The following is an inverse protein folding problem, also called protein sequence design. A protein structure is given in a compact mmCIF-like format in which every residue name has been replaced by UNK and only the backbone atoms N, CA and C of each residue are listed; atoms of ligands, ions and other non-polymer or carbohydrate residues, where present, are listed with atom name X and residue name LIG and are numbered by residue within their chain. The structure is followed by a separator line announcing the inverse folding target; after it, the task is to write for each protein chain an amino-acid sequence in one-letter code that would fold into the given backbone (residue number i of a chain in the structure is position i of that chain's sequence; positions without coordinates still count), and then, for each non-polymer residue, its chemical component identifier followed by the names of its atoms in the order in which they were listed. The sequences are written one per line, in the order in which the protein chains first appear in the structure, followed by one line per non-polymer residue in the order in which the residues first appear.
data_IF_643343631720
#
_entry.id   IF_643343631720
#
_cell.length_a   1.000
_cell.length_b   1.000
_cell.length_c   1.000
_cell.angle_alpha   90.00
_cell.angle_beta   90.00
_cell.angle_gamma   90.00
#
_symmetry.space_group_name_H-M   'P 1'
#
loop_
_entity.id
_entity.type
_entity.pdbx_description
1 polymer ?
#
# COMPACT_ATOMS: atom_id res chain seq x y z
N UNK A 1 -54.65 -23.84 23.10
CA UNK A 1 -53.04 -23.96 23.51
C UNK A 1 -53.02 -23.22 22.13
N UNK A 2 -53.05 -21.82 21.77
CA UNK A 2 -51.91 -20.95 20.99
C UNK A 2 -50.33 -20.72 20.99
N UNK A 3 -49.64 -21.58 20.12
CA UNK A 3 -48.41 -21.10 20.58
C UNK A 3 -47.53 -20.30 19.78
N UNK A 4 -47.32 -19.24 20.00
CA UNK A 4 -46.79 -18.11 19.22
C UNK A 4 -45.39 -18.39 19.04
N UNK A 5 -45.13 -18.71 17.83
CA UNK A 5 -43.36 -18.53 17.44
C UNK A 5 -43.15 -17.75 16.98
N UNK A 6 -42.05 -17.21 18.13
CA UNK A 6 -41.26 -16.19 18.23
C UNK A 6 -39.83 -16.06 16.98
N UNK A 7 -39.92 -15.52 15.62
CA UNK A 7 -39.15 -15.67 14.83
C UNK A 7 -37.94 -14.46 15.42
N UNK A 8 -36.92 -15.01 16.02
CA UNK A 8 -35.67 -14.02 16.09
C UNK A 8 -35.05 -13.78 14.98
N UNK A 9 -35.20 -12.52 14.31
CA UNK A 9 -34.60 -11.92 13.15
C UNK A 9 -33.05 -11.54 13.78
N UNK A 10 -32.01 -11.96 13.05
CA UNK A 10 -30.70 -11.65 13.27
C UNK A 10 -30.18 -10.82 12.17
N UNK A 11 -30.58 -9.39 12.44
CA UNK A 11 -29.62 -8.70 11.87
C UNK A 11 -27.89 -8.55 11.76
N UNK A 12 -27.81 -9.27 10.25
CA UNK A 12 -26.43 -9.28 9.64
C UNK A 12 -26.16 -8.16 9.45
N UNK A 13 -25.48 -7.42 10.38
CA UNK A 13 -24.65 -5.89 9.94
C UNK A 13 -23.63 -6.34 9.39
N UNK A 14 -23.80 -6.22 7.91
CA UNK A 14 -22.79 -5.63 7.40
C UNK A 14 -21.89 -4.56 7.35
N UNK A 15 -20.61 -4.55 7.93
CA UNK A 15 -20.15 -3.42 8.28
C UNK A 15 -19.39 -2.98 6.70
N UNK A 16 -20.07 -1.94 6.58
CA UNK A 16 -19.53 -1.79 5.39
C UNK A 16 -17.76 -0.80 5.66
N UNK A 17 -17.21 -1.54 5.04
CA UNK A 17 -15.51 -0.93 5.15
C UNK A 17 -15.28 0.52 4.81
N UNK A 18 -15.19 1.08 6.08
CA UNK A 18 -14.69 2.60 6.06
C UNK A 18 -13.46 2.85 5.43
N UNK A 19 -13.24 3.71 4.27
CA UNK A 19 -11.66 3.89 3.77
C UNK A 19 -11.02 3.71 4.90
N UNK A 20 -9.52 3.26 5.19
CA UNK A 20 -8.22 3.39 6.15
C UNK A 20 -8.28 4.71 6.58
N UNK A 21 -7.75 4.85 7.83
CA UNK A 21 -7.32 6.43 8.24
C UNK A 21 -6.41 6.09 9.30
N UNK A 22 -5.63 6.89 9.49
CA UNK A 22 -4.43 7.11 10.59
C UNK A 22 -5.09 6.65 11.90
N UNK A 23 -4.71 6.21 12.53
CA UNK A 23 -4.92 5.21 13.69
C UNK A 23 -5.45 3.86 13.76
N UNK A 24 -6.16 3.61 12.04
CA UNK A 24 -6.67 2.37 12.29
C UNK A 24 -5.53 1.03 11.65
N UNK A 25 -5.25 -0.06 12.43
CA UNK A 25 -4.34 -1.29 11.81
C UNK A 25 -4.67 -1.33 10.49
N UNK A 26 -3.03 -1.49 9.62
CA UNK A 26 -3.32 -1.86 8.44
C UNK A 26 -3.13 -3.41 8.10
N UNK A 27 -4.35 -3.61 7.20
CA UNK A 27 -4.61 -4.94 6.56
C UNK A 27 -3.31 -6.02 6.39
N UNK A 28 -2.93 -7.14 7.08
CA UNK A 28 -1.70 -8.01 7.25
C UNK A 28 -1.93 -8.56 5.46
N UNK A 29 -0.58 -8.74 4.80
CA UNK A 29 -0.66 -8.98 3.30
C UNK A 29 0.79 -9.69 3.58
N UNK A 30 0.77 -11.13 2.00
CA UNK A 30 1.88 -11.26 1.31
C UNK A 30 1.22 -11.19 -0.03
N UNK A 31 2.53 -11.12 -0.84
CA UNK A 31 2.77 -10.85 -2.44
C UNK A 31 3.74 -11.22 -2.95
N UNK A 32 3.47 -11.77 -4.39
CA UNK A 32 4.56 -11.87 -4.52
C UNK A 32 4.99 -10.46 -5.24
N UNK A 33 6.95 -10.57 -5.35
CA UNK A 33 7.12 -8.77 -5.21
C UNK A 33 8.33 -8.93 -5.84
N UNK A 34 9.01 -8.33 -6.96
CA UNK A 34 9.98 -8.23 -7.46
C UNK A 34 11.50 -7.10 -6.87
N UNK A 35 11.87 -7.24 -6.96
CA UNK A 35 13.53 -5.89 -6.67
C UNK A 35 14.54 -6.12 -7.41
N UNK A 36 15.19 -5.47 -7.75
CA UNK A 36 16.20 -5.56 -8.54
C UNK A 36 15.84 -6.78 -10.34
N UNK A 37 14.90 -6.97 -10.36
CA UNK A 37 15.10 -8.17 -11.77
C UNK A 37 14.71 -9.62 -11.21
N UNK A 38 14.57 -9.70 -9.11
CA UNK A 38 14.60 -11.00 -8.96
C UNK A 38 13.06 -10.97 -7.97
N UNK A 39 12.52 -12.00 -7.94
CA UNK A 39 11.15 -12.57 -7.45
C UNK A 39 11.32 -12.95 -5.87
N UNK A 40 10.44 -12.41 -5.14
CA UNK A 40 10.50 -13.22 -3.82
C UNK A 40 8.98 -12.69 -3.42
N UNK A 41 8.81 -13.57 -2.24
CA UNK A 41 6.97 -13.33 -1.36
C UNK A 41 7.77 -12.00 -0.45
N UNK A 42 6.90 -10.85 -0.44
CA UNK A 42 6.78 -9.44 0.36
C UNK A 42 5.77 -9.86 1.19
N UNK A 43 6.92 -10.23 3.07
CA UNK A 43 5.48 -9.68 3.77
C UNK A 43 5.48 -8.99 4.66
N UNK A 44 4.48 -7.94 4.94
CA UNK A 44 3.99 -6.45 5.71
C UNK A 44 4.46 -7.11 6.83
N UNK A 45 4.00 -8.02 7.55
CA UNK A 45 4.44 -8.67 8.76
C UNK A 45 6.32 -8.33 9.14
N UNK A 46 6.67 -9.19 8.51
CA UNK A 46 8.33 -9.63 8.18
C UNK A 46 8.45 -8.15 7.93
N UNK A 47 8.43 -6.85 7.31
CA UNK A 47 8.88 -5.46 6.95
C UNK A 47 8.60 -4.82 8.41
N UNK A 48 7.20 -5.11 8.74
CA UNK A 48 7.24 -3.97 10.08
C UNK A 48 7.71 -4.50 11.53
N UNK A 49 8.42 -5.87 11.18
CA UNK A 49 9.50 -6.21 12.53
C UNK A 49 10.87 -5.60 12.34
N UNK A 50 10.87 -4.52 11.04
CA UNK A 50 12.51 -4.34 11.07
C UNK A 50 12.65 -2.97 10.74
N UNK A 51 10.99 -2.15 10.90
CA UNK A 51 11.06 -0.79 11.02
C UNK A 51 9.33 -0.17 10.59
N UNK A 52 8.98 1.20 10.14
CA UNK A 52 7.86 1.61 9.56
C UNK A 52 8.16 1.00 7.97
N UNK A 53 7.15 1.21 7.56
CA UNK A 53 6.87 0.62 5.93
C UNK A 53 5.98 2.00 5.63
N UNK A 54 6.39 2.22 4.25
CA UNK A 54 5.69 2.92 3.13
C UNK A 54 4.87 2.01 2.10
N UNK A 55 3.77 2.01 2.09
CA UNK A 55 3.23 1.35 1.18
C UNK A 55 2.17 2.19 -0.13
N UNK A 56 2.71 2.27 -1.04
CA UNK A 56 2.24 2.84 -1.98
C UNK A 56 1.10 2.14 -3.02
N UNK A 57 0.24 2.69 -3.42
CA UNK A 57 -0.80 1.97 -4.74
C UNK A 57 -0.52 2.94 -5.85
N UNK A 58 -0.22 2.02 -7.25
CA UNK A 58 -0.02 2.79 -8.26
C UNK A 58 -0.71 2.25 -9.37
N UNK A 59 -1.30 3.19 -10.32
CA UNK A 59 -2.63 2.17 -11.25
C UNK A 59 -1.59 1.08 -12.17
N UNK A 60 -0.65 1.72 -12.46
CA UNK A 60 -0.11 0.67 -13.89
C UNK A 60 1.13 1.14 -13.93
N UNK A 61 2.16 -0.25 -13.81
CA UNK A 61 3.90 0.01 -14.26
C UNK A 61 3.93 0.87 -15.85
N UNK A 62 4.89 1.13 -15.60
CA UNK A 62 5.49 1.78 -17.26
C UNK A 62 4.70 3.30 -17.77
N UNK A 63 3.50 3.80 -17.17
CA UNK A 63 2.88 4.80 -17.28
C UNK A 63 3.76 5.73 -16.88
N UNK A 64 3.10 7.46 -17.88
CA UNK A 64 4.12 8.28 -17.08
C UNK A 64 4.50 8.76 -15.27
N UNK A 65 2.99 8.73 -15.18
CA UNK A 65 3.34 9.22 -13.57
C UNK A 65 3.48 8.69 -13.02
N UNK A 66 3.08 7.12 -12.89
CA UNK A 66 4.09 5.97 -12.07
C UNK A 66 5.48 5.80 -12.21
N UNK A 67 5.78 5.98 -13.18
CA UNK A 67 7.63 6.01 -13.70
C UNK A 67 8.00 7.51 -13.18
N UNK A 68 7.35 8.38 -12.34
CA UNK A 68 8.47 9.46 -12.39
C UNK A 68 7.99 9.27 -10.74
N UNK A 69 6.71 8.84 -10.12
CA UNK A 69 6.81 8.52 -8.89
C UNK A 69 7.85 7.35 -8.41
N UNK A 70 7.74 6.37 -9.08
CA UNK A 70 9.27 5.20 -9.06
C UNK A 70 10.66 5.92 -8.78
N UNK A 71 10.83 6.74 -9.29
CA UNK A 71 11.74 7.26 -9.99
C UNK A 71 12.33 8.55 -7.93
N UNK A 72 10.97 9.12 -8.11
CA UNK A 72 11.36 10.09 -6.95
C UNK A 72 11.07 9.10 -5.67
N UNK A 73 10.20 8.01 -5.24
CA UNK A 73 10.65 6.98 -4.56
C UNK A 73 12.09 6.71 -4.69
N UNK A 74 12.24 6.43 -5.39
CA UNK A 74 14.17 5.88 -5.37
C UNK A 74 15.02 6.81 -5.23
N UNK A 75 15.08 7.89 -5.56
CA UNK A 75 15.56 8.65 -5.16
C UNK A 75 15.49 9.40 -3.29
N UNK A 76 14.75 9.11 -3.01
CA UNK A 76 14.39 9.33 -1.59
C UNK A 76 14.67 7.81 -0.60
N UNK A 77 14.88 6.85 -1.33
CA UNK A 77 15.91 5.73 -0.54
C UNK A 77 16.52 6.22 0.81
N UNK A 78 17.54 6.40 0.63
CA UNK A 78 18.93 6.70 1.11
C UNK A 78 18.11 7.96 2.72
N UNK A 79 17.26 8.71 2.28
CA UNK A 79 16.75 9.60 3.65
C UNK A 79 15.29 8.23 4.21
N UNK A 80 14.79 7.38 3.53
CA UNK A 80 13.70 6.45 3.94
C UNK A 80 14.32 5.27 5.23
N UNK A 81 15.42 4.87 4.48
CA UNK A 81 16.86 4.18 5.45
C UNK A 81 17.35 4.52 6.65
N UNK A 82 17.63 5.58 6.22
CA UNK A 82 17.93 6.45 7.62
C UNK A 82 17.28 7.07 8.94
N UNK A 83 15.59 6.55 8.33
CA UNK A 83 14.65 6.52 9.52
C UNK A 83 14.58 5.33 9.57
N UNK A 84 14.76 4.31 8.95
CA UNK A 84 14.76 2.72 9.54
C UNK A 84 13.54 2.30 8.32
N UNK A 85 12.73 3.11 7.81
CA UNK A 85 11.71 2.52 7.21
C UNK A 85 12.19 1.81 5.73
N UNK A 86 11.08 1.12 5.45
CA UNK A 86 11.17 0.18 3.96
C UNK A 86 10.37 0.99 2.66
N UNK A 87 9.95 0.50 1.54
CA UNK A 87 9.15 1.35 0.60
C UNK A 87 8.85 0.05 -0.31
N UNK A 88 7.31 0.25 -0.52
CA UNK A 88 7.02 -0.95 -1.51
C UNK A 88 5.87 -0.43 -1.95
N UNK A 89 5.63 -0.42 -3.62
CA UNK A 89 4.84 0.17 -4.41
C UNK A 89 3.92 -1.22 -4.32
N UNK A 90 2.43 -0.90 -5.14
CA UNK A 90 1.69 -2.59 -5.27
C UNK A 90 0.64 -2.30 -6.45
N UNK A 91 0.71 -2.82 -7.27
CA UNK A 91 -0.30 -2.45 -8.07
C UNK A 91 -1.03 -3.58 -8.81
N UNK A 92 -2.06 -3.87 -9.84
CA UNK A 92 -2.32 -5.19 -10.83
C UNK A 92 -1.66 -6.14 -11.43
N UNK A 93 -0.67 -5.27 -11.75
CA UNK A 93 0.18 -6.09 -12.79
C UNK A 93 0.65 -6.95 -12.79
N UNK A 94 1.13 -8.06 -13.14
CA UNK A 94 1.90 -9.07 -13.15
C UNK A 94 3.57 -9.33 -12.28
N UNK A 95 3.51 -10.24 -12.15
CA UNK A 95 5.11 -10.18 -11.27
C UNK A 95 6.12 -10.13 -12.79
N UNK A 96 5.79 -10.31 -14.16
CA UNK A 96 6.76 -10.26 -14.73
C UNK A 96 6.92 -8.90 -15.17
N UNK A 97 5.46 -7.75 -15.10
CA UNK A 97 6.23 -6.57 -15.72
C UNK A 97 6.61 -5.56 -14.10
N UNK A 98 6.27 -6.42 -12.82
CA UNK A 98 7.12 -5.80 -11.43
C UNK A 98 8.79 -6.19 -11.53
N UNK A 99 8.38 -7.02 -12.01
CA UNK A 99 10.36 -7.41 -12.60
C UNK A 99 10.84 -6.54 -12.91
N UNK A 100 10.33 -6.18 -14.23
CA UNK A 100 11.37 -4.94 -15.23
C UNK A 100 11.21 -3.55 -14.65
N UNK A 101 10.06 -3.53 -13.72
CA UNK A 101 9.57 -1.95 -13.51
C UNK A 101 10.48 -1.82 -12.38
N UNK A 102 11.02 -2.90 -11.57
CA UNK A 102 11.35 -2.71 -9.97
C UNK A 102 13.08 -2.59 -10.66
N UNK A 103 13.61 -2.86 -11.63
CA UNK A 103 14.98 -3.06 -12.26
C UNK A 103 14.75 -1.44 -12.84
N UNK A 104 14.02 -1.40 -14.33
CA UNK A 104 14.22 0.16 -14.65
C UNK A 104 14.01 0.75 -14.04
N UNK A 105 12.93 1.03 -13.07
CA UNK A 105 11.92 2.59 -13.07
C UNK A 105 12.62 2.56 -11.67
N UNK A 106 12.09 1.24 -10.68
CA UNK A 106 12.67 1.44 -9.08
C UNK A 106 14.15 1.57 -9.00
N UNK A 107 14.85 1.26 -10.36
CA UNK A 107 16.33 1.74 -9.79
C UNK A 107 16.92 0.94 -9.06
N UNK A 108 16.46 -0.57 -8.70
CA UNK A 108 17.02 -1.91 -8.01
C UNK A 108 16.80 -1.43 -5.96
N UNK A 109 16.12 -0.08 -5.91
CA UNK A 109 16.09 0.54 -4.56
C UNK A 109 15.18 -0.35 -4.00
N UNK A 110 14.16 -0.28 -4.55
CA UNK A 110 12.79 -0.58 -3.10
C UNK A 110 12.14 -1.71 -4.39
N UNK A 111 11.17 -2.82 -3.58
CA UNK A 111 10.36 -3.87 -3.90
C UNK A 111 9.27 -2.95 -4.67
N UNK A 112 8.47 -3.96 -5.83
CA UNK A 112 7.08 -3.92 -6.32
C UNK A 112 6.07 -4.60 -6.23
N UNK A 113 5.22 -4.88 -5.83
CA UNK A 113 4.29 -6.54 -5.67
C UNK A 113 3.27 -6.33 -6.61
N UNK A 114 3.12 -7.33 -6.59
CA UNK A 114 1.84 -8.00 -7.89
C UNK A 114 0.93 -8.50 -7.38
N UNK A 115 -0.22 -7.80 -7.12
CA UNK A 115 -1.86 -8.08 -7.14
C UNK A 115 -2.47 -8.12 -7.83
N UNK A 116 -2.31 -8.88 -9.13
CA UNK A 116 -3.28 -9.09 -10.14
C UNK A 116 -5.04 -9.68 -10.00
N UNK A 117 -4.93 -10.29 -8.83
CA UNK A 117 -6.77 -10.64 -8.15
C UNK A 117 -7.14 -9.42 -7.38
N UNK A 118 -6.31 -8.20 -6.66
CA UNK A 118 -6.92 -7.07 -6.52
C UNK A 118 -6.96 -7.36 -4.63
N UNK A 119 -6.08 -8.47 -4.00
CA UNK A 119 -6.51 -8.39 -2.48
C UNK A 119 -6.03 -8.02 -1.92
N UNK A 120 -5.20 -6.79 -2.20
CA UNK A 120 -4.55 -6.26 -1.18
C UNK A 120 -4.58 -5.09 -1.66
N UNK A 121 -5.17 -5.31 -3.16
CA UNK A 121 -5.67 -3.30 -3.48
C UNK A 121 -7.04 -3.11 -2.79
N UNK A 122 -7.94 -4.32 -2.94
CA UNK A 122 -9.15 -4.05 -1.90
C UNK A 122 -9.49 -4.24 -0.11
N UNK A 123 -8.31 -5.00 0.08
CA UNK A 123 -7.95 -4.85 1.52
C UNK A 123 -7.65 -3.24 2.24
N UNK A 124 -6.79 -2.33 0.95
CA UNK A 124 -6.26 -1.12 1.30
C UNK A 124 -7.62 0.23 0.64
N UNK A 125 -8.89 -0.47 0.40
CA UNK A 125 -9.53 0.15 -0.54
C UNK A 125 -9.06 1.40 -1.51
N UNK A 126 -8.30 0.62 -1.85
CA UNK A 126 -7.27 1.07 -3.33
C UNK A 126 -7.51 0.93 -4.50
N UNK A 127 -9.25 0.12 -4.68
CA UNK A 127 -9.22 0.06 -6.16
C UNK A 127 -10.19 1.52 -6.70
N UNK A 128 -9.64 1.29 -8.18
CA UNK A 128 -10.75 2.18 -8.59
C UNK A 128 -10.85 1.66 -10.12
N UNK A 129 -12.35 1.79 -10.23
CA UNK A 129 -13.47 1.36 -10.80
C UNK A 129 -13.41 1.98 -12.52
N UNK A 130 -12.92 1.90 -13.43
CA UNK A 130 -13.43 3.09 -14.66
C UNK A 130 -14.61 3.01 -15.13
N UNK A 131 -15.59 4.22 -15.01
CA UNK A 131 -16.77 4.06 -14.93
C UNK A 131 -17.18 3.44 -16.57
N UNK A 132 -16.79 3.44 -17.68
CA UNK A 132 -17.24 3.27 -19.07
C UNK A 132 -17.02 1.75 -19.40
N UNK A 133 -15.71 1.79 -18.85
CA UNK A 133 -14.62 0.32 -19.69
C UNK A 133 -15.14 -0.73 -18.63
N UNK A 134 -15.05 -0.68 -17.52
CA UNK A 134 -15.45 -1.51 -16.13
C UNK A 134 -13.99 -2.04 -16.47
N UNK A 135 -12.85 -1.51 -16.41
CA UNK A 135 -11.54 -1.73 -16.14
C UNK A 135 -10.89 -1.52 -14.48
N UNK A 136 -10.69 -2.39 -14.33
CA UNK A 136 -9.90 -1.89 -12.82
C UNK A 136 -8.83 -1.63 -12.46
N UNK A 137 -8.27 -0.63 -12.01
CA UNK A 137 -6.77 -0.33 -11.81
C UNK A 137 -6.68 -0.11 -9.93
N UNK A 138 -5.67 -0.11 -9.39
CA UNK A 138 -5.12 0.36 -7.98
C UNK A 138 -5.18 1.86 -8.24
N UNK A 139 -6.13 2.64 -7.40
CA UNK A 139 -6.01 3.92 -6.97
C UNK A 139 -4.66 4.78 -6.57
N UNK A 140 -3.92 5.73 -6.72
CA UNK A 140 -2.41 6.41 -6.19
C UNK A 140 -3.15 6.62 -4.99
N UNK A 141 -2.55 5.87 -3.40
CA UNK A 141 -2.89 6.10 -2.53
C UNK A 141 -1.59 5.63 -2.12
N UNK A 142 -0.88 6.09 -0.72
CA UNK A 142 -0.05 5.77 -0.03
C UNK A 142 -0.18 6.06 1.47
N UNK A 143 0.51 5.06 2.38
CA UNK A 143 0.40 4.61 3.57
C UNK A 143 1.44 4.90 4.19
N UNK A 144 1.60 5.44 5.44
CA UNK A 144 2.62 5.28 6.09
C UNK A 144 2.33 4.13 7.59
N UNK A 145 2.97 3.10 8.06
CA UNK A 145 2.47 2.24 8.90
C UNK A 145 3.88 2.04 9.70
N UNK A 146 3.30 2.20 11.28
CA UNK A 146 4.30 1.98 12.43
C UNK A 146 4.67 0.70 12.68
N UNK A 147 5.68 0.07 13.18
CA UNK A 147 6.38 -1.38 13.25
C UNK A 147 4.71 -1.75 14.35
N UNK A 148 3.84 -1.22 14.56
CA UNK A 148 2.56 -1.94 15.46
C UNK A 148 1.40 -2.05 14.71
N UNK A 149 1.72 -1.57 13.40
CA UNK A 149 0.70 -2.21 12.41
C UNK A 149 0.14 -0.69 12.15
N UNK A 150 -0.24 0.16 12.94
CA UNK A 150 -0.89 1.41 13.00
C UNK A 150 -0.63 2.20 11.59
N UNK A 151 -1.62 2.78 10.86
CA UNK A 151 -1.27 3.46 9.94
C UNK A 151 -1.66 4.97 10.70
N UNK A 152 0.06 5.49 10.26
CA UNK A 152 0.34 7.03 10.75
C UNK A 152 -0.24 8.38 9.89
N UNK A 153 -0.11 7.66 8.49
CA UNK A 153 -0.95 9.01 7.11
C UNK A 153 -1.07 8.04 6.28
N UNK A 154 -2.16 8.79 5.61
CA UNK A 154 -2.68 8.27 4.65
C UNK A 154 -2.74 9.02 3.49
N UNK A 155 -2.74 9.12 2.02
CA UNK A 155 -2.36 9.76 1.50
C UNK A 155 -3.03 9.65 -0.80
N UNK A 156 -4.06 10.53 -0.47
CA UNK A 156 -4.40 9.83 -1.74
C UNK A 156 -4.61 11.34 -2.62
N UNK A 157 -3.49 11.10 -4.10
CA UNK A 157 -3.35 12.43 -4.85
C UNK A 157 -2.85 11.88 -6.20
N UNK A 158 -3.34 12.38 -7.13
CA UNK A 158 -3.23 12.42 -8.81
C UNK A 158 -1.06 12.33 -9.28
N UNK A 159 -0.77 12.69 -8.56
CA UNK A 159 0.94 13.61 -8.72
C UNK A 159 1.47 12.46 -7.68
N UNK A 160 3.23 12.41 -8.45
CA UNK A 160 3.83 11.98 -7.74
C UNK A 160 4.05 12.09 -6.05
N UNK A 161 4.97 13.16 -5.70
CA UNK A 161 5.52 14.33 -5.06
C UNK A 161 5.01 14.56 -3.51
N UNK A 162 3.76 14.35 -3.88
CA UNK A 162 3.05 14.55 -2.64
C UNK A 162 2.67 12.82 -1.72
N UNK A 163 2.89 12.19 -1.98
CA UNK A 163 3.44 11.02 -1.35
C UNK A 163 4.18 10.82 -0.57
N UNK A 164 5.75 11.15 -1.53
CA UNK A 164 7.24 11.05 -1.23
C UNK A 164 6.69 12.33 0.21
N UNK A 165 6.88 13.53 -0.28
CA UNK A 165 6.70 14.71 1.21
C UNK A 165 6.59 14.02 2.27
N UNK A 166 4.92 13.68 2.07
CA UNK A 166 3.97 13.02 3.04
C UNK A 166 4.47 12.25 4.27
N UNK A 167 5.38 11.14 3.36
CA UNK A 167 6.02 10.05 3.78
C UNK A 167 7.12 10.14 4.65
N UNK A 168 7.88 11.06 4.17
CA UNK A 168 9.13 11.44 4.78
C UNK A 168 9.20 12.73 6.07
N UNK A 169 8.02 13.25 5.64
CA UNK A 169 7.62 14.60 7.06
C UNK A 169 7.05 13.36 8.02
N UNK A 170 6.08 12.42 7.69
CA UNK A 170 5.56 11.89 8.69
C UNK A 170 6.42 10.75 9.79
N UNK A 171 7.16 10.23 8.47
CA UNK A 171 8.59 9.34 9.61
C UNK A 171 9.19 10.24 10.83
N UNK A 172 10.05 11.33 10.00
CA UNK A 172 10.48 12.23 10.88
C UNK A 172 9.76 12.64 12.23
N UNK A 173 8.81 13.01 12.24
CA UNK A 173 7.77 12.83 13.40
C UNK A 173 7.19 12.27 14.16
N UNK A 174 7.31 10.55 13.23
CA UNK A 174 7.37 9.57 14.21
C UNK A 174 8.05 9.25 14.99
N UNK A 175 9.25 9.40 14.23
CA UNK A 175 11.08 8.41 14.81
C UNK A 175 11.25 9.64 16.22
N UNK A 176 11.09 10.89 15.97
CA UNK A 176 10.55 12.23 17.26
C UNK A 176 10.50 12.35 18.28
N UNK A 177 9.26 11.23 17.70
CA UNK A 177 8.36 11.10 19.26
C UNK A 177 8.82 10.05 20.04
N UNK A 178 9.59 8.61 18.89
CA UNK A 178 9.98 7.94 19.72
C UNK A 178 11.42 7.53 20.73
N UNK A 179 11.40 8.88 20.48
CA UNK A 179 12.94 9.99 21.16
C UNK A 179 12.78 10.28 22.75
N UNK A 180 11.84 10.71 22.96
CA UNK A 180 10.95 11.47 24.26
C UNK A 180 11.06 9.88 25.40
#
# INVERSE_FOLDING_TARGET
MRIIAAVMLTLVSTAALAALKPGDVAPDFTVEAAQGGRDFAFSLRQALAKGPVVLYFYPKSFTSVCTVEAHEFAEAMDEFAAMGASVIGVSSDKIGAQREFSSKECRDKFPVGADPDFRVINAYDAAFKVPIAGAMFANRISYVIAPDGKILSVVEDSGATAHIQNALAVLKRWRDSQRK
#
